data_IF_955028456605
#
_entry.id   IF_955028456605
#
_cell.length_a   1.000
_cell.length_b   1.000
_cell.length_c   1.000
_cell.angle_alpha   90.00
_cell.angle_beta   90.00
_cell.angle_gamma   90.00
#
_symmetry.space_group_name_H-M   'P 1'
#
loop_
_entity.id
_entity.type
_entity.pdbx_description
1 polymer ?
#
# COMPACT_ATOMS: atom_id res chain seq x y z
N UNK A 1 -30.62 -21.92 37.66
CA UNK A 1 -28.75 -22.40 37.63
C UNK A 1 -28.38 -22.66 36.23
N UNK A 2 -28.60 -23.63 35.46
CA UNK A 2 -27.83 -23.91 34.36
C UNK A 2 -27.81 -23.03 33.24
N UNK A 3 -29.11 -21.89 33.06
CA UNK A 3 -28.96 -21.07 32.00
C UNK A 3 -28.43 -20.12 32.21
N UNK A 4 -27.84 -19.67 33.64
CA UNK A 4 -26.71 -18.44 34.38
C UNK A 4 -25.33 -19.14 33.56
N UNK A 5 -24.88 -20.11 33.60
CA UNK A 5 -23.93 -20.77 33.23
C UNK A 5 -23.41 -20.71 31.54
N UNK A 6 -24.70 -20.80 30.59
CA UNK A 6 -24.19 -20.68 29.24
C UNK A 6 -24.19 -19.32 28.80
N UNK A 7 -25.00 -18.27 29.47
CA UNK A 7 -24.99 -16.86 29.46
C UNK A 7 -23.34 -16.73 29.37
N UNK A 8 -22.32 -16.69 30.97
CA UNK A 8 -21.30 -16.32 30.93
C UNK A 8 -20.55 -17.26 29.70
N UNK A 9 -20.79 -18.03 29.56
CA UNK A 9 -20.06 -18.95 28.70
C UNK A 9 -19.65 -17.80 27.11
N UNK A 10 -20.65 -17.64 26.75
CA UNK A 10 -21.31 -16.79 25.37
C UNK A 10 -20.82 -15.38 25.18
N UNK A 11 -20.26 -14.76 26.71
CA UNK A 11 -20.24 -13.48 27.09
C UNK A 11 -18.53 -13.62 26.82
N UNK A 12 -18.47 -14.69 27.15
CA UNK A 12 -17.11 -14.95 27.26
C UNK A 12 -16.44 -14.62 25.79
N UNK A 13 -16.87 -15.76 25.06
CA UNK A 13 -16.53 -16.04 23.80
C UNK A 13 -16.70 -14.86 23.31
N UNK A 14 -18.02 -14.13 23.22
CA UNK A 14 -17.98 -12.71 22.42
C UNK A 14 -16.68 -11.60 22.75
N UNK A 15 -16.39 -11.53 23.55
CA UNK A 15 -14.89 -10.73 24.00
C UNK A 15 -13.60 -11.31 23.69
N UNK A 16 -13.80 -12.56 23.53
CA UNK A 16 -12.32 -12.98 23.01
C UNK A 16 -12.06 -12.99 21.39
N UNK A 17 -13.48 -13.04 20.63
CA UNK A 17 -13.43 -12.21 19.17
C UNK A 17 -13.05 -10.86 19.25
N UNK A 18 -13.65 -9.70 20.06
CA UNK A 18 -13.39 -8.89 20.08
C UNK A 18 -12.03 -8.43 20.32
N UNK A 19 -11.09 -9.03 21.18
CA UNK A 19 -9.56 -8.87 21.83
C UNK A 19 -9.05 -8.90 20.53
N UNK A 20 -9.21 -10.25 19.35
CA UNK A 20 -8.82 -10.52 18.32
C UNK A 20 -8.89 -9.17 17.01
N UNK A 21 -9.82 -8.72 16.77
CA UNK A 21 -9.71 -7.86 16.18
C UNK A 21 -9.05 -6.64 16.43
N UNK A 22 -9.12 -6.22 17.82
CA UNK A 22 -8.23 -5.59 18.12
C UNK A 22 -6.65 -5.52 18.02
N UNK A 23 -6.22 -6.80 18.02
CA UNK A 23 -4.46 -6.99 17.69
C UNK A 23 -4.33 -6.88 16.61
N UNK A 24 -5.49 -6.84 15.06
CA UNK A 24 -4.56 -6.85 14.23
C UNK A 24 -4.79 -5.26 13.33
N UNK A 25 -4.13 -4.51 14.24
CA UNK A 25 -4.24 -3.04 13.72
C UNK A 25 -2.65 -2.43 13.41
N UNK A 26 -2.40 -3.56 12.44
CA UNK A 26 -1.16 -2.80 11.49
C UNK A 26 -1.75 -2.02 10.30
N UNK A 27 -1.01 -0.91 10.60
CA UNK A 27 -1.12 -0.06 9.26
C UNK A 27 -1.09 0.06 8.06
N UNK A 28 -1.75 -0.13 7.06
CA UNK A 28 -2.26 -0.56 6.34
C UNK A 28 -1.15 0.41 5.52
N UNK A 29 -0.22 0.06 4.25
CA UNK A 29 0.41 0.78 3.86
C UNK A 29 0.36 0.47 2.07
N UNK A 30 -0.08 1.38 1.25
CA UNK A 30 -0.37 1.14 -0.14
C UNK A 30 0.33 1.89 -1.20
N UNK A 31 1.55 1.59 -2.23
CA UNK A 31 1.64 1.94 -2.62
C UNK A 31 1.45 1.93 -4.55
N UNK A 32 0.60 2.95 -4.81
CA UNK A 32 0.19 2.71 -6.16
C UNK A 32 1.09 3.54 -7.23
N UNK A 33 1.69 2.51 -8.36
CA UNK A 33 2.62 3.26 -9.07
C UNK A 33 1.70 2.90 -10.42
N UNK A 34 2.00 4.34 -11.02
CA UNK A 34 1.38 4.78 -12.59
C UNK A 34 2.51 4.25 -13.12
N UNK A 35 2.11 3.67 -14.31
CA UNK A 35 3.24 3.41 -15.32
C UNK A 35 2.97 2.92 -16.66
N UNK A 36 3.58 2.87 -17.69
CA UNK A 36 3.58 2.19 -19.00
C UNK A 36 4.67 1.08 -19.51
N UNK A 37 4.59 0.20 -20.36
CA UNK A 37 5.36 -0.43 -20.65
C UNK A 37 6.60 0.37 -21.72
N UNK A 38 6.12 1.70 -22.16
CA UNK A 38 6.87 2.05 -23.02
C UNK A 38 7.85 2.98 -22.32
N UNK A 39 7.39 3.29 -21.04
CA UNK A 39 7.83 4.44 -20.70
C UNK A 39 9.06 4.11 -19.48
N UNK A 40 10.79 4.32 -20.26
CA UNK A 40 11.83 4.08 -19.82
C UNK A 40 12.43 3.83 -18.11
N UNK A 41 11.87 5.15 -17.72
CA UNK A 41 12.21 5.43 -16.06
C UNK A 41 11.31 4.87 -15.12
N UNK A 42 10.28 4.34 -15.70
CA UNK A 42 9.33 3.43 -14.79
C UNK A 42 9.72 2.22 -14.88
N UNK A 43 10.33 1.56 -15.75
CA UNK A 43 10.77 0.49 -15.80
C UNK A 43 12.18 0.29 -15.19
N UNK A 44 12.98 1.15 -14.80
CA UNK A 44 14.13 1.52 -14.44
C UNK A 44 13.36 1.63 -12.97
N UNK A 45 12.44 2.20 -12.23
CA UNK A 45 11.97 2.30 -11.12
C UNK A 45 11.36 0.83 -10.37
N UNK A 46 10.67 -0.40 -11.78
CA UNK A 46 10.43 -1.05 -10.83
C UNK A 46 11.32 -2.33 -10.88
N UNK A 47 12.59 -2.28 -11.69
CA UNK A 47 13.54 -2.68 -11.95
C UNK A 47 14.57 -2.19 -10.14
N UNK A 48 14.47 -1.44 -9.96
CA UNK A 48 15.09 -1.05 -9.01
C UNK A 48 14.61 -1.52 -7.80
N UNK A 49 13.37 -1.14 -7.52
CA UNK A 49 12.64 -1.97 -6.36
C UNK A 49 12.29 -3.26 -6.33
N UNK A 50 13.10 -4.18 -7.31
CA UNK A 50 13.18 -5.14 -7.03
C UNK A 50 14.60 -5.61 -6.45
N UNK A 51 15.56 -4.91 -7.08
CA UNK A 51 16.83 -5.43 -7.23
C UNK A 51 17.67 -4.53 -6.28
N UNK A 52 17.29 -3.42 -6.03
CA UNK A 52 18.19 -2.43 -4.87
C UNK A 52 17.91 -2.68 -3.53
N UNK A 53 19.26 -3.41 -2.91
CA UNK A 53 18.68 -3.91 -1.69
C UNK A 53 18.31 -3.06 -0.78
N UNK A 54 18.23 -1.82 -0.86
CA UNK A 54 17.63 -1.10 0.31
C UNK A 54 16.16 -0.93 0.21
N UNK A 55 15.57 -0.55 -1.10
CA UNK A 55 14.19 -0.27 -1.82
C UNK A 55 13.51 -1.43 -1.41
N UNK A 56 14.28 -2.44 -2.19
CA UNK A 56 13.39 -4.16 -2.19
C UNK A 56 13.34 -4.03 -0.82
N UNK A 57 13.78 -4.21 0.55
CA UNK A 57 13.11 -4.30 1.39
C UNK A 57 11.98 -3.12 2.06
N UNK A 58 12.24 -1.93 1.98
CA UNK A 58 11.59 -0.97 2.26
C UNK A 58 10.13 -0.97 1.52
N UNK A 59 9.87 -1.61 0.18
CA UNK A 59 8.35 -1.92 -0.73
C UNK A 59 7.93 -3.33 -0.21
N UNK A 60 8.31 -4.10 0.81
CA UNK A 60 7.90 -5.16 1.44
C UNK A 60 7.11 -4.74 2.09
N UNK A 61 7.30 -3.23 2.70
CA UNK A 61 6.26 -2.91 3.96
C UNK A 61 4.96 -2.33 2.96
N UNK A 62 4.86 -2.39 2.37
CA UNK A 62 3.65 -1.78 1.08
C UNK A 62 2.99 -2.95 0.43
N UNK A 63 1.43 -3.11 0.31
CA UNK A 63 0.57 -3.65 -0.81
C UNK A 63 1.05 -2.83 -1.75
N UNK A 64 1.61 -3.30 -3.37
CA UNK A 64 2.10 -2.57 -4.23
C UNK A 64 0.37 -3.07 -5.54
N UNK A 65 0.02 -1.47 -5.96
CA UNK A 65 -0.62 -1.53 -6.81
C UNK A 65 -0.14 -0.95 -8.29
N UNK A 66 -0.05 -1.27 -9.10
CA UNK A 66 0.89 -1.23 -10.72
C UNK A 66 -0.78 -0.93 -11.27
N UNK A 67 -0.84 0.23 -11.60
CA UNK A 67 -1.90 1.31 -13.03
C UNK A 67 -1.22 1.74 -13.84
N UNK A 68 -1.79 0.86 -14.96
CA UNK A 68 -1.40 1.10 -16.25
C UNK A 68 -2.23 2.83 -17.33
N UNK A 69 -1.52 3.08 -17.35
CA UNK A 69 -1.56 5.09 -17.52
C UNK A 69 -1.90 4.93 -18.98
N UNK A 70 -1.85 4.02 -19.63
CA UNK A 70 -2.71 4.00 -21.16
C UNK A 70 -4.16 3.00 -20.76
N UNK A 71 -4.19 2.33 -20.39
CA UNK A 71 -5.44 1.60 -20.24
C UNK A 71 -6.10 1.69 -19.08
N UNK A 72 -5.93 2.14 -18.02
CA UNK A 72 -6.65 2.32 -16.47
C UNK A 72 -7.01 4.02 -16.12
N UNK A 73 -7.43 4.32 -18.14
CA UNK A 73 -7.86 5.53 -17.53
C UNK A 73 -8.70 6.31 -16.31
N UNK A 74 -9.61 5.74 -15.90
CA UNK A 74 -10.32 6.14 -14.96
C UNK A 74 -9.64 6.42 -13.85
N UNK A 75 -8.88 5.48 -13.72
CA UNK A 75 -8.10 5.15 -12.14
C UNK A 75 -6.88 6.83 -12.55
N UNK A 76 -6.10 6.75 -13.62
CA UNK A 76 -5.50 8.34 -13.90
C UNK A 76 -6.01 9.58 -13.83
N UNK A 77 -7.09 9.17 -14.01
CA UNK A 77 -7.58 10.77 -14.07
C UNK A 77 -8.32 10.94 -12.78
N UNK A 78 -8.63 9.45 -11.93
CA UNK A 78 -8.89 10.01 -10.49
C UNK A 78 -8.27 10.52 -9.41
N UNK A 79 -6.75 10.13 -10.06
CA UNK A 79 -5.90 10.16 -9.43
C UNK A 79 -5.23 11.78 -9.86
N UNK A 80 -5.69 12.29 -10.62
CA UNK A 80 -5.41 13.36 -12.08
C UNK A 80 -3.57 12.92 -11.89
N UNK A 81 -3.41 11.93 -12.84
CA UNK A 81 -1.85 11.94 -12.76
C UNK A 81 -1.36 12.49 -14.08
N UNK A 82 -0.80 12.63 -14.77
CA UNK A 82 -0.33 13.55 -15.55
C UNK A 82 0.74 13.25 -16.42
N UNK A 83 1.87 13.00 -15.53
CA UNK A 83 3.07 12.53 -16.26
C UNK A 83 3.39 11.08 -15.06
N UNK A 84 4.37 10.40 -15.74
CA UNK A 84 4.55 8.91 -15.60
C UNK A 84 6.27 9.01 -15.37
N UNK A 85 6.93 8.37 -14.47
CA UNK A 85 6.19 7.54 -13.30
C UNK A 85 5.69 8.58 -12.14
N UNK A 86 4.71 7.68 -11.47
CA UNK A 86 4.28 8.38 -10.26
C UNK A 86 3.62 7.55 -9.29
N UNK A 87 4.20 7.94 -8.06
CA UNK A 87 3.90 7.09 -6.83
C UNK A 87 3.35 7.87 -5.90
N UNK A 88 1.74 6.75 -5.63
CA UNK A 88 0.96 7.75 -4.68
C UNK A 88 0.97 6.99 -3.45
N UNK A 89 1.36 7.22 -1.97
CA UNK A 89 1.34 6.40 -0.95
C UNK A 89 -0.20 6.76 -0.39
N UNK A 90 -0.84 4.96 -0.01
CA UNK A 90 -2.05 5.39 1.12
C UNK A 90 -1.58 4.90 2.00
N UNK A 91 -2.16 5.46 3.21
CA UNK A 91 -2.08 4.77 4.54
C UNK A 91 -3.24 4.68 5.56
N UNK A 92 -3.96 3.62 5.84
CA UNK A 92 -4.82 3.82 6.71
C UNK A 92 -6.08 4.13 5.74
N UNK A 93 -5.96 4.27 4.34
CA UNK A 93 -7.31 4.85 3.65
C UNK A 93 -7.02 6.59 3.02
N UNK A 94 -5.94 6.87 3.03
CA UNK A 94 -5.99 8.18 3.15
C UNK A 94 -4.47 8.12 2.43
N UNK A 95 -4.48 9.24 1.38
CA UNK A 95 -3.49 9.62 0.65
C UNK A 95 -2.33 9.72 1.85
N UNK A 96 -1.31 9.75 1.70
CA UNK A 96 0.05 10.31 2.85
C UNK A 96 0.79 11.29 2.00
N UNK A 97 0.69 10.78 0.44
CA UNK A 97 2.07 11.70 -0.62
C UNK A 97 2.20 10.85 -2.11
N UNK A 98 2.32 12.10 -2.59
CA UNK A 98 2.82 11.20 -3.92
C UNK A 98 4.33 11.72 -4.45
N UNK A 99 4.88 11.48 -5.60
CA UNK A 99 5.91 11.79 -6.10
C UNK A 99 6.07 11.26 -7.49
N UNK A 100 6.29 12.20 -8.59
CA UNK A 100 6.31 12.20 -9.76
C UNK A 100 7.56 12.35 -10.32
N UNK A 101 7.72 11.73 -11.27
CA UNK A 101 8.99 11.22 -11.97
C UNK A 101 10.04 10.11 -11.18
N UNK A 102 11.39 9.60 -11.44
CA UNK A 102 12.18 8.26 -11.05
C UNK A 102 13.98 8.98 -11.14
N UNK A 103 14.16 9.34 -10.00
CA UNK A 103 15.90 9.87 -10.62
C UNK A 103 16.44 8.32 -9.59
N UNK A 104 16.44 8.03 -9.83
CA UNK A 104 17.30 6.63 -8.69
C UNK A 104 16.47 6.32 -7.48
N UNK A 105 17.11 5.21 -7.09
CA UNK A 105 16.93 4.30 -5.58
C UNK A 105 16.54 5.75 -4.44
N UNK A 106 17.70 6.44 -4.21
CA UNK A 106 17.64 7.43 -2.86
C UNK A 106 16.27 8.13 -2.93
N UNK A 107 15.84 8.69 -3.97
CA UNK A 107 14.77 9.71 -3.57
C UNK A 107 13.99 8.80 -3.29
N UNK A 108 13.25 7.65 -4.02
CA UNK A 108 12.48 6.85 -3.75
C UNK A 108 12.38 6.30 -2.41
N UNK A 109 13.35 6.16 -1.46
CA UNK A 109 13.58 5.61 -0.37
C UNK A 109 13.45 6.47 0.40
N UNK A 110 13.65 7.84 0.51
CA UNK A 110 13.45 8.91 1.00
C UNK A 110 11.50 8.87 1.24
N UNK A 111 11.09 9.31 -0.13
CA UNK A 111 9.52 9.22 -0.31
C UNK A 111 9.01 7.88 0.84
N UNK A 112 9.56 6.80 0.53
CA UNK A 112 8.86 5.75 1.29
C UNK A 112 9.21 5.60 2.52
N UNK A 113 9.95 6.07 2.94
CA UNK A 113 10.36 6.35 4.48
C UNK A 113 9.50 6.49 5.75
#
# INVERSE_FOLDING_TARGET
>A
MRNTLVSVLLISCLISIASAFALDNSAEKTLIIFSADWCKYCQVAKNDMKNDPQLSEIVKNYTIVDVDFDVDKDIVEGYNIKTIPAFVVFENGKEKGRKIGYNGPSSLINFLK
#
